data_IF_639909819092
#
_entry.id   IF_639909819092
#
_cell.length_a   1.000
_cell.length_b   1.000
_cell.length_c   1.000
_cell.angle_alpha   90.00
_cell.angle_beta   90.00
_cell.angle_gamma   90.00
#
_symmetry.space_group_name_H-M   'P 1'
#
loop_
_entity.id
_entity.type
_entity.pdbx_description
1 polymer ?
#
# COMPACT_ATOMS: atom_id res chain seq x y z
N UNK A 1 3.55 -4.47 -13.21
CA UNK A 1 3.15 -2.65 -12.99
C UNK A 1 3.18 -2.39 -11.64
N UNK A 2 3.65 -1.04 -11.83
CA UNK A 2 4.16 -0.31 -10.54
C UNK A 2 2.89 0.43 -9.45
N UNK A 3 2.54 0.13 -8.59
CA UNK A 3 1.41 0.80 -7.97
C UNK A 3 1.73 1.72 -6.81
N UNK A 4 1.10 2.42 -6.35
CA UNK A 4 1.49 3.27 -5.21
C UNK A 4 0.11 3.29 -4.29
N UNK A 5 0.05 2.98 -3.04
CA UNK A 5 -1.26 3.05 -2.46
C UNK A 5 -1.12 3.66 -0.95
N UNK A 6 -2.01 4.56 -0.79
CA UNK A 6 -2.16 5.43 0.01
C UNK A 6 -2.57 4.92 0.94
N UNK A 7 -2.43 5.26 2.15
CA UNK A 7 -3.54 5.00 3.32
C UNK A 7 -3.67 6.13 4.29
N UNK A 8 -5.42 6.03 4.60
CA UNK A 8 -5.90 7.00 5.31
C UNK A 8 -6.04 6.64 6.44
N UNK A 9 -5.72 7.08 8.01
CA UNK A 9 -6.46 6.36 8.94
C UNK A 9 -8.01 6.45 9.47
N UNK A 10 -8.44 5.77 9.94
CA UNK A 10 -9.92 5.05 10.57
C UNK A 10 -9.57 5.40 11.82
N UNK A 11 -9.02 5.99 12.59
CA UNK A 11 -8.95 6.14 14.34
C UNK A 11 -8.07 5.07 15.18
N UNK A 12 -7.55 4.05 14.13
CA UNK A 12 -6.76 3.06 14.16
C UNK A 12 -5.13 3.06 14.47
N UNK A 13 -4.57 4.58 14.59
CA UNK A 13 -3.10 4.20 13.99
C UNK A 13 -1.95 3.35 14.46
N UNK A 14 -1.74 3.19 15.84
CA UNK A 14 -0.71 2.42 16.16
C UNK A 14 -0.96 0.44 15.32
N UNK A 15 -2.28 0.17 15.13
CA UNK A 15 -2.14 -1.18 14.80
C UNK A 15 -1.80 -0.82 13.15
N UNK A 16 -1.81 0.20 12.70
CA UNK A 16 -1.72 -0.20 11.94
C UNK A 16 -0.27 0.10 11.36
N UNK A 17 0.31 0.92 12.43
CA UNK A 17 1.82 1.04 12.02
C UNK A 17 2.62 -0.27 12.03
N UNK A 18 1.71 -0.80 13.51
CA UNK A 18 2.46 -2.55 13.60
C UNK A 18 2.52 -3.29 12.53
N UNK A 19 1.24 -2.94 11.90
CA UNK A 19 1.00 -3.75 10.46
C UNK A 19 2.04 -3.94 9.33
N UNK A 20 2.13 -2.22 9.12
CA UNK A 20 3.15 -1.54 7.72
C UNK A 20 4.60 -2.23 8.24
N UNK A 21 4.86 -2.42 9.40
CA UNK A 21 6.42 -2.52 9.73
C UNK A 21 6.64 -3.82 9.32
N UNK A 22 5.53 -4.71 9.29
CA UNK A 22 5.58 -6.02 9.50
C UNK A 22 5.45 -6.72 8.32
N UNK A 23 4.72 -6.36 7.27
CA UNK A 23 4.30 -6.20 6.11
C UNK A 23 5.03 -6.72 5.08
N UNK A 24 4.78 -7.83 4.70
CA UNK A 24 4.77 -9.29 4.25
C UNK A 24 4.18 -9.49 2.40
N UNK A 25 5.18 -9.30 2.03
CA UNK A 25 4.65 -9.35 0.57
C UNK A 25 3.78 -10.90 0.07
N UNK A 26 2.55 -11.26 -0.44
CA UNK A 26 2.07 -12.29 -0.70
C UNK A 26 2.59 -12.83 -1.72
N UNK A 27 2.43 -13.50 -2.32
CA UNK A 27 3.03 -14.35 -3.51
C UNK A 27 2.19 -13.61 -4.87
N UNK A 28 3.05 -13.10 -5.41
CA UNK A 28 2.95 -12.29 -6.88
C UNK A 28 3.17 -10.68 -6.92
N UNK A 29 3.47 -10.47 -5.55
CA UNK A 29 3.62 -9.25 -4.87
C UNK A 29 5.20 -8.63 -4.14
N UNK A 30 5.73 -8.09 -5.57
CA UNK A 30 6.93 -7.39 -4.52
C UNK A 30 6.83 -5.74 -4.13
N UNK A 31 7.25 -5.57 -2.57
CA UNK A 31 6.99 -4.25 -1.92
C UNK A 31 7.94 -3.78 -2.46
N UNK A 32 8.07 -3.13 -2.96
CA UNK A 32 9.46 -2.12 -2.99
C UNK A 32 9.80 -1.08 -2.21
N UNK A 33 8.80 -0.58 -1.32
CA UNK A 33 9.15 0.50 0.13
C UNK A 33 7.90 0.56 0.75
N UNK A 34 7.95 0.79 1.91
CA UNK A 34 6.51 1.34 3.28
C UNK A 34 7.19 2.25 3.50
N UNK A 35 6.34 3.64 3.77
CA UNK A 35 6.97 4.95 4.45
C UNK A 35 5.95 5.30 5.17
N UNK A 36 5.96 5.51 6.91
CA UNK A 36 5.04 5.88 7.52
C UNK A 36 5.41 7.28 6.98
N UNK A 37 3.87 8.20 6.90
CA UNK A 37 3.69 9.80 6.64
C UNK A 37 3.25 10.47 7.58
N UNK A 38 3.32 11.93 7.75
CA UNK A 38 2.18 12.73 8.53
C UNK A 38 1.49 13.52 7.63
N UNK A 39 0.56 13.31 8.04
CA UNK A 39 -0.27 14.49 7.03
C UNK A 39 -2.08 13.81 7.32
N UNK A 40 -2.49 13.68 6.08
CA UNK A 40 -3.96 13.91 5.14
C UNK A 40 -3.23 11.61 5.22
N UNK A 41 -2.46 11.26 4.49
CA UNK A 41 -2.24 10.20 4.49
C UNK A 41 -1.13 9.65 5.56
N UNK A 42 -1.68 8.42 6.63
CA UNK A 42 -0.26 7.63 7.22
C UNK A 42 0.13 6.79 6.49
N UNK A 43 0.41 6.14 5.45
CA UNK A 43 1.32 5.60 5.02
C UNK A 43 1.13 5.22 3.28
N UNK A 44 2.40 5.00 3.12
CA UNK A 44 2.07 4.62 1.31
C UNK A 44 3.28 3.56 1.49
N UNK A 45 2.65 2.49 0.12
CA UNK A 45 3.14 1.15 -0.08
C UNK A 45 3.75 1.57 -1.52
N UNK A 46 4.65 1.36 -1.90
CA UNK A 46 5.09 1.07 -3.71
C UNK A 46 5.01 -0.45 -3.62
N UNK A 47 4.47 -0.93 -4.00
CA UNK A 47 4.94 -1.98 -4.79
C UNK A 47 4.65 -2.90 -6.42
N UNK A 48 4.97 -3.84 -7.02
CA UNK A 48 4.68 -4.22 -8.27
C UNK A 48 3.89 -5.43 -7.94
N UNK A 49 3.10 -5.51 -9.35
CA UNK A 49 2.26 -7.19 -9.07
C UNK A 49 2.32 -6.81 -10.87
N UNK A 50 1.78 -8.45 -11.00
CA UNK A 50 1.90 -8.82 -12.53
C UNK A 50 0.66 -8.30 -13.11
N UNK A 51 -0.53 -7.51 -12.56
CA UNK A 51 -1.74 -7.36 -13.30
C UNK A 51 -2.73 -6.36 -12.03
N UNK A 52 -3.49 -5.61 -12.35
CA UNK A 52 -4.58 -5.22 -11.69
C UNK A 52 -5.30 -6.26 -10.94
N UNK A 53 -5.51 -7.16 -10.95
CA UNK A 53 -6.55 -8.15 -10.31
C UNK A 53 -5.93 -8.21 -9.07
N UNK A 54 -4.60 -8.85 -9.30
CA UNK A 54 -3.30 -9.37 -7.79
C UNK A 54 -3.21 -8.12 -7.16
N UNK A 55 -2.91 -6.56 -7.49
CA UNK A 55 -2.75 -5.50 -6.82
C UNK A 55 -4.03 -5.10 -5.98
N UNK A 56 -5.49 -5.55 -6.36
CA UNK A 56 -6.58 -4.70 -6.09
C UNK A 56 -7.00 -5.76 -4.43
N UNK A 57 -6.71 -6.99 -4.60
CA UNK A 57 -6.70 -8.58 -3.80
C UNK A 57 -5.51 -7.86 -2.75
N UNK A 58 -4.35 -7.67 -2.87
CA UNK A 58 -3.40 -7.09 -2.59
C UNK A 58 -4.07 -6.03 -1.23
N UNK A 59 -4.41 -4.85 -2.16
CA UNK A 59 -5.09 -3.76 -1.45
C UNK A 59 -6.24 -3.81 -0.43
N UNK A 60 -7.20 -4.31 -1.20
CA UNK A 60 -8.60 -5.16 -0.47
C UNK A 60 -7.62 -5.61 0.93
N UNK A 61 -7.48 -6.41 1.22
CA UNK A 61 -6.74 -7.04 2.19
C UNK A 61 -6.08 -6.45 3.23
N UNK A 62 -4.85 -5.59 2.86
CA UNK A 62 -4.65 -3.86 3.39
C UNK A 62 -5.55 -3.59 4.41
N UNK A 63 -6.37 -2.89 3.47
CA UNK A 63 -7.38 -2.42 3.88
C UNK A 63 -8.69 -2.86 5.38
N UNK A 64 -8.87 -4.05 4.93
CA UNK A 64 -9.53 -4.97 5.72
C UNK A 64 -8.52 -4.94 6.99
N UNK A 65 -7.12 -5.14 6.90
CA UNK A 65 -6.49 -5.60 8.13
C UNK A 65 -6.22 -4.69 9.03
N UNK A 66 -6.27 -3.13 8.14
CA UNK A 66 -5.92 -2.01 9.37
C UNK A 66 -6.99 -1.30 9.44
N UNK A 67 -8.35 -1.51 9.09
CA UNK A 67 -9.15 -0.48 8.86
C UNK A 67 -8.97 0.76 8.53
N UNK A 68 -8.08 0.88 7.60
CA UNK A 68 -7.54 1.86 6.63
C UNK A 68 -8.74 1.97 5.43
N UNK A 69 -8.66 3.28 5.14
CA UNK A 69 -9.11 3.75 3.34
C UNK A 69 -7.78 3.67 2.72
N UNK A 70 -8.28 3.25 1.94
CA UNK A 70 -6.98 2.73 1.12
C UNK A 70 -7.33 3.59 -0.52
N UNK A 71 -5.99 4.24 -1.05
CA UNK A 71 -6.26 4.34 -2.52
C UNK A 71 -5.04 4.03 -3.59
N UNK A 72 -4.95 3.76 -4.60
CA UNK A 72 -4.42 3.04 -5.26
C UNK A 72 -4.24 3.59 -6.12
N UNK A 73 -2.96 3.97 -6.85
CA UNK A 73 -2.42 4.96 -8.05
C UNK A 73 -1.53 3.95 -8.99
N UNK A 74 -2.09 3.56 -10.49
CA UNK A 74 -1.17 2.78 -11.32
C UNK A 74 0.26 3.69 -11.19
N UNK A 75 1.41 4.18 -11.51
CA UNK A 75 2.59 4.46 -11.45
C UNK A 75 3.53 4.13 -12.73
N UNK A 76 3.99 5.42 -13.38
CA UNK A 76 5.38 4.67 -14.05
C UNK A 76 6.63 5.72 -13.65
N UNK A 77 7.52 5.22 -13.51
CA UNK A 77 8.76 6.09 -13.22
C UNK A 77 8.54 7.08 -13.96
N UNK A 78 8.90 8.40 -13.74
CA UNK A 78 9.21 9.35 -14.91
C UNK A 78 10.64 10.01 -15.92
N UNK A 79 10.86 8.69 -16.11
CA UNK A 79 12.36 8.71 -17.10
C UNK A 79 11.54 7.91 -18.41
N UNK A 80 10.60 7.09 -17.79
CA UNK A 80 9.75 6.51 -18.93
C UNK A 80 8.80 6.52 -19.92
N UNK A 81 8.32 8.27 -19.38
CA UNK A 81 7.98 9.45 -20.65
C UNK A 81 8.57 9.80 -21.57
#
# INVERSE_FOLDING_TARGET
MLFVTLLSPKGKGEEAVTYLRELKAPQGITVRAVYLTLGRYDGVIVFEAPDPKTAMSFVMETGFATDYSVETLTALPAEEL
#
